data_IF_219633827127
#
_entry.id   IF_219633827127
#
_cell.length_a   1.000
_cell.length_b   1.000
_cell.length_c   1.000
_cell.angle_alpha   90.00
_cell.angle_beta   90.00
_cell.angle_gamma   90.00
#
_symmetry.space_group_name_H-M   'P 1'
#
loop_
_entity.id
_entity.type
_entity.pdbx_description
1 polymer ?
#
# COMPACT_ATOMS: atom_id res chain seq x y z
N UNK A 1 -25.80 -0.56 5.22
CA UNK A 1 -24.18 -0.73 5.05
C UNK A 1 -23.80 0.61 5.06
N UNK A 2 -22.56 0.98 5.61
CA UNK A 2 -21.93 2.16 6.13
C UNK A 2 -21.52 2.70 4.56
N UNK A 3 -21.39 4.20 4.69
CA UNK A 3 -20.55 4.66 3.58
C UNK A 3 -19.83 4.79 3.48
N UNK A 4 -18.58 3.57 3.42
CA UNK A 4 -17.00 4.27 3.69
C UNK A 4 -16.70 4.56 2.44
N UNK A 5 -16.36 6.10 2.68
CA UNK A 5 -15.60 6.72 1.73
C UNK A 5 -14.03 6.39 2.26
N UNK A 6 -13.56 5.45 1.01
CA UNK A 6 -12.35 5.02 1.51
C UNK A 6 -11.30 6.29 0.79
N UNK A 7 -10.45 6.34 1.19
CA UNK A 7 -9.38 7.39 1.27
C UNK A 7 -7.67 6.55 0.99
N UNK A 8 -6.42 7.33 -0.07
CA UNK A 8 -5.53 6.68 -0.46
C UNK A 8 -4.82 7.95 0.03
N UNK A 9 -3.76 7.57 1.33
CA UNK A 9 -2.46 8.78 1.34
C UNK A 9 -1.49 7.89 1.44
N UNK A 10 -0.37 8.78 0.62
CA UNK A 10 0.77 8.35 0.70
C UNK A 10 1.65 9.60 1.59
N UNK A 11 2.61 8.87 2.77
CA UNK A 11 3.00 9.76 3.27
C UNK A 11 4.49 10.32 3.31
N UNK A 12 5.03 11.10 2.85
CA UNK A 12 5.98 11.50 2.87
C UNK A 12 6.90 12.05 3.99
N UNK A 13 7.48 10.55 4.30
CA UNK A 13 8.15 10.05 5.84
C UNK A 13 9.38 9.44 5.67
N UNK A 14 10.05 9.90 4.92
CA UNK A 14 11.00 9.13 4.47
C UNK A 14 12.45 10.48 3.78
N UNK A 15 13.17 10.51 4.69
CA UNK A 15 14.62 11.19 4.09
C UNK A 15 15.34 10.30 3.09
N UNK A 16 14.50 9.14 2.69
CA UNK A 16 15.55 8.31 1.80
C UNK A 16 14.56 7.91 0.45
N UNK A 17 14.98 7.71 -0.47
CA UNK A 17 13.99 7.46 -1.92
C UNK A 17 13.62 6.13 -1.78
N UNK A 18 13.88 5.20 -1.32
CA UNK A 18 13.80 3.75 -1.35
C UNK A 18 12.38 3.45 -0.40
N UNK A 19 11.71 4.28 0.88
CA UNK A 19 10.80 4.37 1.45
C UNK A 19 9.81 4.77 1.35
N UNK A 20 8.51 4.34 1.10
CA UNK A 20 7.37 5.08 1.15
C UNK A 20 6.47 4.17 1.96
N UNK A 21 5.41 5.06 2.80
CA UNK A 21 4.26 4.55 3.49
C UNK A 21 2.82 5.09 2.98
N UNK A 22 2.18 4.17 2.74
CA UNK A 22 1.15 4.07 2.12
C UNK A 22 -0.32 3.82 3.34
N UNK A 23 -0.50 5.12 3.20
CA UNK A 23 -1.99 4.42 4.99
C UNK A 23 -3.60 4.52 3.34
N UNK A 24 -4.64 3.55 3.51
CA UNK A 24 -5.53 3.20 2.85
C UNK A 24 -6.65 3.10 4.01
N UNK A 25 -7.45 4.01 4.31
CA UNK A 25 -8.45 3.87 5.12
C UNK A 25 -9.58 4.89 5.03
N UNK A 26 -11.14 4.77 5.32
CA UNK A 26 -11.68 3.49 6.40
C UNK A 26 -11.36 1.93 5.31
N UNK A 27 -11.46 0.94 5.75
CA UNK A 27 -11.90 -0.44 5.24
C UNK A 27 -12.68 -0.81 6.08
N UNK A 28 -13.73 -2.00 5.28
CA UNK A 28 -14.47 -3.29 5.92
C UNK A 28 -13.23 -3.99 6.84
N UNK A 29 -13.68 -4.79 8.29
CA UNK A 29 -13.06 -5.72 8.48
C UNK A 29 -12.32 -6.59 7.63
N UNK A 30 -11.25 -6.95 7.76
CA UNK A 30 -10.58 -8.12 6.75
C UNK A 30 -10.14 -7.70 5.21
N UNK A 31 -10.68 -6.25 4.85
CA UNK A 31 -10.17 -5.58 3.72
C UNK A 31 -8.58 -5.20 3.62
N UNK A 32 -8.28 -4.33 4.88
CA UNK A 32 -6.50 -4.75 5.28
C UNK A 32 -5.58 -5.56 4.95
N UNK A 33 -6.33 -6.63 5.30
CA UNK A 33 -5.16 -8.32 5.06
C UNK A 33 -5.50 -8.57 3.92
N UNK A 34 -6.81 -8.76 2.90
CA UNK A 34 -6.72 -9.24 1.41
C UNK A 34 -5.61 -8.13 0.24
N UNK A 35 -6.39 -6.98 1.07
CA UNK A 35 -4.97 -5.91 0.09
C UNK A 35 -3.89 -5.90 0.22
N UNK A 36 -3.23 -5.81 1.63
CA UNK A 36 -1.87 -6.36 2.14
C UNK A 36 -1.08 -7.45 1.43
N UNK A 37 -2.04 -8.72 1.56
CA UNK A 37 -1.22 -9.91 1.35
C UNK A 37 -0.63 -9.25 -0.24
N UNK A 38 -1.82 -9.26 -1.51
CA UNK A 38 -2.21 -8.72 -2.57
C UNK A 38 -0.97 -7.62 -3.10
N UNK A 39 -0.90 -6.69 -2.10
CA UNK A 39 0.05 -5.54 -2.78
C UNK A 39 1.22 -6.30 -2.47
N UNK A 40 1.63 -7.16 -1.19
CA UNK A 40 3.04 -7.60 -1.09
C UNK A 40 3.42 -8.27 -2.39
N UNK A 41 2.01 -9.21 -2.32
CA UNK A 41 2.81 -10.12 -3.30
C UNK A 41 3.58 -10.03 -4.97
N UNK A 42 2.12 -8.72 -5.34
CA UNK A 42 2.75 -7.69 -6.33
C UNK A 42 4.29 -7.19 -6.79
N UNK A 43 4.14 -6.66 -5.59
CA UNK A 43 5.71 -5.33 -5.20
C UNK A 43 6.57 -6.51 -5.16
N UNK A 44 6.76 -7.72 -4.44
CA UNK A 44 7.94 -8.71 -4.54
C UNK A 44 7.77 -9.08 -6.12
N UNK A 45 7.19 -9.50 -6.97
CA UNK A 45 7.10 -9.82 -7.96
C UNK A 45 6.81 -9.34 -9.26
N UNK A 46 6.82 -7.72 -8.98
CA UNK A 46 6.90 -6.89 -10.10
C UNK A 46 8.49 -5.98 -10.32
N UNK A 47 9.49 -6.91 -9.47
CA UNK A 47 11.07 -6.96 -9.26
C UNK A 47 11.59 -6.54 -10.76
N UNK A 48 11.07 -5.31 -11.63
CA UNK A 48 11.99 -4.46 -12.12
C UNK A 48 13.40 -4.15 -12.08
N UNK A 49 14.46 -5.37 -11.46
CA UNK A 49 16.08 -4.78 -11.13
C UNK A 49 16.14 -4.26 -12.59
N UNK A 50 16.42 -2.75 -12.52
CA UNK A 50 17.23 -1.60 -13.30
C UNK A 50 19.13 -1.74 -12.41
N UNK A 51 19.65 -2.87 -12.65
CA UNK A 51 20.50 -3.28 -12.56
C UNK A 51 21.68 -1.98 -12.97
N UNK A 52 21.96 -0.95 -12.38
CA UNK A 52 23.44 0.13 -13.02
C UNK A 52 24.47 -0.42 -12.55
#
# INVERSE_FOLDING_TARGET
>A
MENLQTEIRVEESSRTPQYARIVVEPLERGYGVTLGNSLRRVLLASTTIRAY
#
